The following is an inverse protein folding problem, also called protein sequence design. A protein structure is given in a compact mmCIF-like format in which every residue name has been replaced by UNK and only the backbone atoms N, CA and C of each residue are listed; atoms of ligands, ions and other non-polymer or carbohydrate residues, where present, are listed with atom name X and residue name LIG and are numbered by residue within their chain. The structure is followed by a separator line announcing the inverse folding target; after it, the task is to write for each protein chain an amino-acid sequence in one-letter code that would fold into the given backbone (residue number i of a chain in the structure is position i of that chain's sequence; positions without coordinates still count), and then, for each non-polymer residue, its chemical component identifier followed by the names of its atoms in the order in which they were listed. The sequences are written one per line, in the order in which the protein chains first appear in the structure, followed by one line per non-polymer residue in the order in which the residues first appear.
data_IF_582782695996
#
_entry.id   IF_582782695996
#
_cell.length_a   1.000
_cell.length_b   1.000
_cell.length_c   1.000
_cell.angle_alpha   90.00
_cell.angle_beta   90.00
_cell.angle_gamma   90.00
#
_symmetry.space_group_name_H-M   'P 1'
#
loop_
_entity.id
_entity.type
_entity.pdbx_description
1 polymer ?
#
# COMPACT_ATOMS: atom_id res chain seq x y z
N UNK A 1 8.12 22.09 16.26
CA UNK A 1 7.94 21.34 15.32
C UNK A 1 9.41 20.64 15.12
N UNK A 2 9.11 19.01 16.42
CA UNK A 2 10.22 18.08 15.86
C UNK A 2 10.36 17.86 14.54
N UNK A 3 11.20 17.10 14.21
CA UNK A 3 10.99 16.53 13.01
C UNK A 3 11.06 15.20 12.86
N UNK A 4 11.01 14.26 12.01
CA UNK A 4 10.46 13.52 12.00
C UNK A 4 11.63 12.26 12.16
N UNK A 5 12.92 12.92 11.92
CA UNK A 5 14.15 12.19 12.32
C UNK A 5 14.33 11.94 13.74
N UNK A 6 14.04 13.20 14.32
CA UNK A 6 14.36 13.53 15.63
C UNK A 6 13.16 12.60 16.62
N UNK A 7 11.96 12.32 16.18
CA UNK A 7 10.69 11.66 16.88
C UNK A 7 10.85 9.90 16.45
N UNK A 8 12.04 9.62 15.38
CA UNK A 8 12.07 8.04 15.40
C UNK A 8 14.06 7.79 15.51
N UNK A 9 14.42 8.91 16.31
CA UNK A 9 15.48 8.68 16.90
C UNK A 9 16.81 8.18 15.73
N UNK A 10 16.43 9.06 14.34
CA UNK A 10 16.87 8.68 13.70
C UNK A 10 18.20 9.99 13.16
N UNK A 11 19.20 9.17 12.86
CA UNK A 11 20.36 10.40 13.06
C UNK A 11 20.83 10.31 11.12
N UNK A 12 22.01 11.01 10.77
CA UNK A 12 22.74 11.43 9.58
C UNK A 12 23.10 9.88 8.70
N UNK A 13 24.03 9.48 9.70
CA UNK A 13 24.77 8.29 9.66
C UNK A 13 23.21 7.15 9.29
N UNK A 14 22.11 6.50 10.20
CA UNK A 14 21.30 5.90 9.82
C UNK A 14 20.65 6.20 8.55
N UNK A 15 20.49 7.43 8.36
CA UNK A 15 19.69 7.98 6.91
C UNK A 15 20.57 7.36 5.76
N UNK A 16 21.91 7.40 5.82
CA UNK A 16 22.85 6.65 4.77
C UNK A 16 22.95 5.50 4.52
N UNK A 17 22.70 5.00 5.89
CA UNK A 17 22.75 3.28 5.89
C UNK A 17 21.34 2.90 5.43
N UNK A 18 20.20 3.53 5.57
CA UNK A 18 19.12 3.31 4.90
C UNK A 18 18.95 3.37 3.50
N UNK A 19 19.51 4.32 2.87
CA UNK A 19 19.74 4.78 1.67
C UNK A 19 20.50 3.74 0.87
N UNK A 20 21.75 3.36 1.48
CA UNK A 20 22.46 2.43 1.00
C UNK A 20 22.32 0.94 1.16
N UNK A 21 21.45 0.23 1.73
CA UNK A 21 20.68 -0.90 1.94
C UNK A 21 19.45 -0.92 0.99
N UNK A 22 18.61 0.05 1.15
CA UNK A 22 17.02 0.22 0.09
C UNK A 22 18.14 0.35 -1.40
N UNK A 23 19.19 0.68 -1.92
CA UNK A 23 20.07 0.65 -2.95
C UNK A 23 19.82 -0.51 -3.72
N UNK A 24 20.39 -1.74 -2.73
CA UNK A 24 21.68 -2.93 -2.70
C UNK A 24 20.14 -3.78 -2.62
N UNK A 25 19.21 -3.37 -2.41
CA UNK A 25 17.63 -4.26 -1.89
C UNK A 25 17.04 -4.21 -3.41
N UNK A 26 17.28 -2.46 -4.07
CA UNK A 26 16.49 -2.44 -5.25
C UNK A 26 16.88 -3.07 -6.56
N UNK A 27 18.41 -3.16 -6.49
CA UNK A 27 19.27 -4.12 -7.08
C UNK A 27 18.73 -5.68 -6.88
N UNK A 28 18.67 -5.86 -5.55
CA UNK A 28 18.20 -7.02 -5.38
C UNK A 28 16.76 -7.73 -5.59
N UNK A 29 16.34 -7.04 -6.24
CA UNK A 29 14.49 -7.22 -6.30
C UNK A 29 13.47 -7.25 -5.04
N UNK A 30 14.35 -6.62 -4.08
CA UNK A 30 13.79 -6.97 -2.75
C UNK A 30 13.13 -6.15 -2.06
N UNK A 31 13.33 -4.71 -2.51
CA UNK A 31 12.46 -3.75 -2.50
C UNK A 31 12.03 -3.22 -3.84
N UNK A 32 10.84 -2.54 -3.74
CA UNK A 32 10.48 -1.90 -4.95
C UNK A 32 9.68 -0.59 -5.86
N UNK A 33 10.53 0.10 -5.84
CA UNK A 33 10.34 1.67 -6.23
C UNK A 33 8.96 1.83 -6.33
N UNK A 34 8.03 2.71 -6.00
CA UNK A 34 9.00 3.85 -4.57
C UNK A 34 8.88 3.22 -3.29
N UNK A 35 7.29 2.62 -3.76
CA UNK A 35 6.44 2.31 -1.82
C UNK A 35 6.61 0.88 -1.45
N UNK A 36 7.32 0.22 -1.96
CA UNK A 36 6.85 -1.19 -1.41
C UNK A 36 7.96 -2.14 -1.25
N UNK A 37 7.82 -3.01 -0.11
CA UNK A 37 8.43 -4.17 -0.09
C UNK A 37 7.93 -5.24 -0.68
N UNK A 38 8.90 -6.04 -1.16
CA UNK A 38 8.47 -7.26 -2.35
C UNK A 38 8.36 -8.56 -1.74
N UNK A 39 8.53 -8.98 -0.14
CA UNK A 39 7.96 -9.40 0.50
C UNK A 39 7.94 -9.22 2.21
N UNK A 40 7.15 -10.28 3.23
CA UNK A 40 7.50 -9.72 4.31
C UNK A 40 8.63 -10.06 5.12
N UNK A 41 9.40 -10.85 4.86
CA UNK A 41 10.80 -10.98 4.93
C UNK A 41 11.43 -10.08 5.14
N UNK A 42 11.68 -8.93 3.67
CA UNK A 42 12.76 -7.71 3.98
C UNK A 42 12.16 -6.68 4.67
N UNK A 43 10.32 -6.59 4.50
CA UNK A 43 10.24 -5.63 5.58
C UNK A 43 10.63 -6.33 7.26
N UNK A 44 10.66 -7.34 7.28
CA UNK A 44 11.33 -7.42 8.83
C UNK A 44 12.65 -7.01 8.84
N UNK A 45 13.49 -7.41 8.00
CA UNK A 45 15.01 -7.19 7.92
C UNK A 45 14.76 -5.55 8.14
N UNK A 46 14.27 -5.02 7.54
CA UNK A 46 14.44 -3.17 7.40
C UNK A 46 14.21 -2.85 8.87
N UNK A 47 12.81 -3.22 9.28
CA UNK A 47 12.39 -3.37 10.45
C UNK A 47 13.61 -3.29 11.95
N UNK A 48 14.19 -4.55 11.77
CA UNK A 48 15.15 -4.74 12.82
C UNK A 48 16.22 -4.29 12.62
N UNK A 49 17.20 -3.90 11.19
CA UNK A 49 18.23 -2.85 11.20
C UNK A 49 18.21 -1.56 11.61
N UNK A 50 16.72 -1.16 11.43
CA UNK A 50 17.11 0.03 11.28
C UNK A 50 16.18 0.86 12.55
N UNK A 51 15.09 0.07 12.54
CA UNK A 51 13.82 0.42 13.89
C UNK A 51 13.44 -0.92 15.13
N UNK A 52 14.46 -1.21 15.07
CA UNK A 52 14.80 -2.25 16.25
C UNK A 52 14.01 -1.50 17.65
N UNK A 53 14.67 -0.50 17.70
CA UNK A 53 14.15 0.41 19.25
C UNK A 53 13.08 1.17 19.23
N UNK A 54 11.97 0.91 17.90
CA UNK A 54 10.36 1.37 17.92
C UNK A 54 9.47 0.18 18.23
N UNK A 55 9.10 0.05 19.50
CA UNK A 55 7.57 -0.58 19.98
C UNK A 55 6.58 -0.80 19.28
N UNK A 56 6.43 0.54 18.60
CA UNK A 56 5.07 0.43 18.00
C UNK A 56 5.19 0.68 16.06
N UNK A 57 5.65 -0.31 15.84
CA UNK A 57 5.86 -0.78 14.10
C UNK A 57 4.60 -2.09 13.95
N UNK A 58 4.19 -1.44 12.48
CA UNK A 58 2.84 -2.49 12.12
C UNK A 58 3.43 -3.64 11.01
N UNK A 59 3.37 -4.29 10.53
CA UNK A 59 3.66 -4.45 9.22
C UNK A 59 2.47 -4.81 8.51
N UNK A 60 1.77 -4.29 7.19
CA UNK A 60 1.00 -4.52 6.73
C UNK A 60 1.43 -5.64 5.92
N UNK A 61 0.40 -6.47 5.13
CA UNK A 61 0.00 -6.87 3.24
C UNK A 61 -0.95 -6.05 3.07
N UNK A 62 -1.12 -6.02 1.72
CA UNK A 62 -2.08 -5.38 1.31
C UNK A 62 -2.46 -6.66 0.14
N UNK A 63 -3.48 -6.78 -0.32
CA UNK A 63 -4.42 -7.82 -1.08
C UNK A 63 -5.20 -7.57 -2.14
N UNK A 64 -5.03 -7.80 -3.03
CA UNK A 64 -5.87 -7.59 -4.21
C UNK A 64 -6.80 -8.68 -4.45
N UNK A 65 -7.82 -8.39 -4.76
CA UNK A 65 -9.13 -9.38 -5.61
C UNK A 65 -8.29 -9.46 -7.06
N UNK A 66 -8.73 -10.70 -7.59
CA UNK A 66 -8.05 -11.07 -8.81
C UNK A 66 -8.17 -10.27 -9.82
N UNK A 67 -9.71 -9.91 -9.89
CA UNK A 67 -10.32 -8.80 -10.80
C UNK A 67 -9.39 -7.31 -10.88
N UNK A 68 -9.28 -7.12 -9.60
CA UNK A 68 -8.77 -6.06 -8.95
C UNK A 68 -7.25 -6.24 -9.59
N UNK A 69 -5.81 -7.18 -9.51
CA UNK A 69 -4.99 -7.28 -9.76
C UNK A 69 -4.65 -7.57 -11.38
N UNK A 70 -5.31 -8.56 -11.53
CA UNK A 70 -5.74 -8.13 -13.37
C UNK A 70 -5.98 -6.59 -13.98
N UNK A 71 -6.44 -5.72 -13.22
CA UNK A 71 -7.32 -4.62 -13.67
C UNK A 71 -5.41 -3.55 -13.37
N UNK A 72 -5.19 -3.81 -12.52
CA UNK A 72 -3.63 -3.15 -12.47
C UNK A 72 -2.78 -3.38 -12.85
N UNK A 73 -2.68 -4.53 -13.13
CA UNK A 73 -1.32 -5.25 -14.33
C UNK A 73 -1.89 -4.37 -15.88
N UNK A 74 -2.96 -4.60 -15.78
CA UNK A 74 -3.55 -3.48 -17.30
C UNK A 74 -3.14 -2.41 -17.34
N UNK A 75 -3.84 -1.53 -16.40
CA UNK A 75 -3.99 0.07 -16.00
C UNK A 75 -2.54 0.62 -16.52
N UNK A 76 -1.21 -0.17 -15.73
CA UNK A 76 0.03 0.20 -15.60
C UNK A 76 0.96 -0.81 -16.45
N UNK A 77 0.30 -0.95 -17.87
CA UNK A 77 0.84 -2.07 -18.74
C UNK A 77 1.82 -0.78 -19.22
N UNK A 78 3.48 -1.33 -19.40
CA UNK A 78 3.88 -0.33 -19.87
C UNK A 78 4.89 -0.37 -21.26
N UNK A 79 3.79 -0.24 -21.89
CA UNK A 79 3.58 -0.19 -23.50
C UNK A 79 4.88 0.97 -24.17
N UNK A 80 5.00 2.62 -23.08
CA UNK A 80 5.62 3.64 -23.10
C UNK A 80 6.83 3.19 -22.94
N UNK A 81 7.87 3.18 -23.63
CA UNK A 81 9.12 2.86 -23.62
C UNK A 81 10.25 4.34 -22.54
N UNK A 82 9.52 5.24 -22.19
CA UNK A 82 9.98 6.61 -21.19
C UNK A 82 9.18 6.34 -20.16
N UNK A 83 8.05 5.28 -19.59
CA UNK A 83 8.03 5.22 -18.43
C UNK A 83 8.21 3.87 -17.61
N UNK A 84 9.28 3.50 -16.80
CA UNK A 84 9.74 2.21 -16.32
C UNK A 84 8.31 1.60 -15.26
N UNK A 85 8.64 -0.27 -15.47
CA UNK A 85 7.48 -0.20 -14.77
C UNK A 85 7.70 -0.30 -13.21
N UNK A 86 6.67 0.00 -12.90
CA UNK A 86 6.35 0.58 -11.46
C UNK A 86 6.31 -0.42 -10.21
N UNK A 87 6.89 -0.56 -8.96
CA UNK A 87 7.28 -1.63 -7.90
C UNK A 87 5.47 -2.46 -7.80
N UNK A 88 4.88 -1.80 -7.97
CA UNK A 88 3.64 -2.41 -7.12
C UNK A 88 2.85 -3.64 -8.26
N UNK A 89 3.44 -3.42 -9.84
CA UNK A 89 3.19 -3.94 -10.36
C UNK A 89 3.74 -5.16 -10.67
N UNK A 90 5.08 -4.85 -10.49
CA UNK A 90 6.13 -5.96 -10.43
C UNK A 90 6.04 -7.33 -9.38
N UNK A 91 5.25 -6.61 -8.53
CA UNK A 91 5.16 -7.83 -7.11
C UNK A 91 3.58 -8.42 -7.80
N UNK A 92 2.53 -7.85 -7.81
CA UNK A 92 1.26 -7.81 -8.52
C UNK A 92 1.65 -9.31 -9.52
N UNK A 93 2.47 -8.90 -10.66
CA UNK A 93 2.83 -10.11 -11.43
C UNK A 93 3.20 -11.46 -10.96
N UNK A 94 3.76 -11.46 -9.76
CA UNK A 94 4.08 -12.82 -9.27
C UNK A 94 3.22 -13.74 -9.08
N UNK A 95 1.65 -13.19 -8.84
CA UNK A 95 0.52 -14.22 -8.90
C UNK A 95 0.79 -14.69 -7.69
N UNK A 96 1.38 -14.83 -6.15
CA UNK A 96 1.52 -14.85 -5.02
C UNK A 96 0.14 -15.16 -4.91
N UNK A 97 -0.52 -16.46 -4.10
CA UNK A 97 -1.43 -16.34 -3.53
C UNK A 97 -1.31 -15.92 -2.19
N UNK A 98 -2.33 -15.57 -1.97
CA UNK A 98 -2.70 -14.91 -0.75
C UNK A 98 -2.11 -15.36 0.75
N UNK A 99 -1.39 -15.06 1.54
CA UNK A 99 -0.52 -15.82 2.49
C UNK A 99 -1.59 -16.49 3.63
N UNK A 100 -1.74 -17.78 4.48
CA UNK A 100 -2.52 -18.24 5.60
C UNK A 100 -2.11 -17.43 6.91
N UNK A 101 -0.82 -16.82 7.26
CA UNK A 101 -0.30 -15.71 7.88
C UNK A 101 -1.57 -14.79 7.86
N UNK A 102 -0.98 -13.91 9.21
CA UNK A 102 -1.63 -12.65 9.20
C UNK A 102 -2.64 -12.71 9.59
N UNK A 103 -3.51 -11.72 10.57
CA UNK A 103 -4.97 -11.63 10.84
C UNK A 103 -5.20 -10.47 9.61
N UNK A 104 -6.12 -10.67 9.01
CA UNK A 104 -7.13 -9.48 8.57
C UNK A 104 -7.61 -8.49 9.39
N UNK A 105 -7.07 -7.36 9.59
CA UNK A 105 -7.25 -5.99 10.24
C UNK A 105 -8.72 -4.97 9.62
N UNK A 106 -8.82 -5.38 8.13
CA UNK A 106 -10.16 -4.49 7.34
C UNK A 106 -9.71 -4.53 5.80
N UNK A 107 -10.61 -3.80 5.26
CA UNK A 107 -10.13 -3.85 4.02
C UNK A 107 -10.04 -2.04 3.79
N UNK A 108 -9.37 -1.26 2.35
CA UNK A 108 -9.30 -0.15 1.93
C UNK A 108 -9.85 -0.02 0.27
N UNK A 109 -9.47 1.60 0.00
CA UNK A 109 -9.28 1.74 -1.21
C UNK A 109 -8.07 2.43 -1.72
N UNK A 110 -7.46 1.72 -2.47
CA UNK A 110 -5.95 2.65 -2.87
C UNK A 110 -6.17 2.66 -4.21
N UNK A 111 -5.83 4.26 -4.36
CA UNK A 111 -5.11 5.09 -5.50
C UNK A 111 -3.76 4.88 -6.23
N UNK A 112 -3.69 4.36 -6.92
CA UNK A 112 -2.07 4.26 -7.74
C UNK A 112 -1.80 5.04 -8.57
N UNK A 113 -0.98 5.98 -8.21
CA UNK A 113 -0.16 6.78 -8.93
C UNK A 113 0.69 6.31 -9.90
N UNK A 114 1.11 6.68 -11.37
CA UNK A 114 2.07 6.30 -12.38
C UNK A 114 3.60 6.25 -12.10
N UNK A 115 3.64 6.74 -11.24
CA UNK A 115 5.34 6.93 -10.27
C UNK A 115 4.84 5.61 -9.22
N UNK A 116 3.63 4.74 -9.10
CA UNK A 116 3.88 3.89 -8.23
C UNK A 116 3.68 4.03 -6.64
N UNK A 117 3.53 4.94 -6.11
CA UNK A 117 3.13 5.56 -4.83
C UNK A 117 1.24 5.38 -4.88
N UNK A 118 0.96 5.30 -3.70
CA UNK A 118 -0.53 5.13 -3.61
C UNK A 118 -1.35 5.92 -2.33
N UNK A 119 -2.75 6.28 -2.32
CA UNK A 119 -3.34 6.94 -1.88
C UNK A 119 -4.05 6.02 -1.16
N UNK A 120 -4.50 6.19 -0.04
CA UNK A 120 -5.43 5.39 0.41
C UNK A 120 -7.08 6.42 0.22
N UNK A 121 -8.04 6.25 0.83
CA UNK A 121 -9.54 6.60 0.61
C UNK A 121 -9.10 6.97 1.88
N UNK A 122 -8.92 7.27 3.12
CA UNK A 122 -8.60 7.86 4.06
C UNK A 122 -7.76 9.52 3.90
N UNK A 123 -7.48 9.37 3.00
CA UNK A 123 -6.56 10.86 2.37
C UNK A 123 -7.84 11.82 2.16
N UNK A 124 -9.21 11.33 2.06
CA UNK A 124 -10.23 12.12 1.67
C UNK A 124 -11.48 11.80 2.80
N UNK A 125 -12.39 13.02 2.63
CA UNK A 125 -13.52 12.96 3.59
C UNK A 125 -14.33 11.60 2.61
N UNK A 126 -14.39 10.88 2.72
CA UNK A 126 -15.41 10.37 1.85
C UNK A 126 -16.04 9.13 2.94
N UNK A 127 -15.52 8.89 3.92
CA UNK A 127 -15.73 8.04 5.15
C UNK A 127 -17.73 8.25 5.50
N UNK A 128 -17.91 9.68 5.18
CA UNK A 128 -19.56 10.03 5.74
C UNK A 128 -20.54 9.95 4.29
N UNK A 129 -19.64 9.89 3.28
CA UNK A 129 -20.04 9.80 1.77
C UNK A 129 -20.74 8.23 1.29
N UNK A 130 -19.37 6.98 1.87
CA UNK A 130 -19.99 5.80 2.30
C UNK A 130 -20.69 5.03 3.15
N UNK A 131 -20.76 5.89 4.00
CA UNK A 131 -21.39 5.64 4.72
C UNK A 131 -23.28 5.82 4.69
N UNK A 132 -23.13 7.22 4.12
CA UNK A 132 -25.02 7.68 3.60
C UNK A 132 -25.54 6.70 2.16
N UNK A 133 -24.40 6.70 1.28
CA UNK A 133 -24.85 6.32 -0.13
C UNK A 133 -24.57 4.76 -0.03
N UNK A 134 -23.76 3.84 0.02
CA UNK A 134 -23.37 2.80 0.21
C UNK A 134 -23.47 1.89 1.65
N UNK A 135 -24.09 2.37 2.61
CA UNK A 135 -24.07 1.60 4.25
C UNK A 135 -23.04 1.42 4.47
N UNK A 136 -21.65 1.17 4.48
CA UNK A 136 -20.70 0.90 4.67
C UNK A 136 -20.12 1.47 6.42
N UNK A 137 -20.08 0.04 6.80
CA UNK A 137 -19.57 -0.13 8.50
C UNK A 137 -17.87 0.06 8.07
N UNK A 138 -17.34 0.92 9.44
CA UNK A 138 -15.81 1.00 9.17
C UNK A 138 -15.36 0.33 10.94
N UNK A 139 -14.40 0.18 11.03
CA UNK A 139 -13.63 -0.65 12.18
C UNK A 139 -13.10 0.76 12.38
N UNK A 140 -12.38 -0.11 14.00
CA UNK A 140 -11.92 1.10 14.98
C UNK A 140 -10.33 1.55 14.45
N UNK A 141 -9.97 0.92 13.49
CA UNK A 141 -9.00 1.36 12.64
C UNK A 141 -9.07 2.13 11.22
N UNK A 142 -10.24 2.55 11.55
CA UNK A 142 -11.07 3.71 10.57
C UNK A 142 -11.39 3.13 8.91
N UNK A 143 -10.79 1.44 8.73
CA UNK A 143 -10.63 0.66 7.75
C UNK A 143 -12.21 -0.11 7.26
N UNK A 144 -12.76 -0.07 6.12
CA UNK A 144 -13.96 -0.84 5.68
C UNK A 144 -13.80 -1.93 6.53
N UNK A 145 -15.18 -2.03 6.97
CA UNK A 145 -15.01 -3.45 7.96
C UNK A 145 -15.26 -4.60 6.91
N UNK A 146 -15.80 -5.06 5.84
CA UNK A 146 -15.96 -6.04 5.13
C UNK A 146 -16.15 -5.70 3.59
N UNK A 147 -16.41 -6.99 3.03
CA UNK A 147 -16.11 -6.81 1.46
C UNK A 147 -17.37 -6.44 0.87
N UNK A 148 -18.61 -5.90 1.50
CA UNK A 148 -19.60 -5.85 0.90
C UNK A 148 -19.80 -4.78 0.33
N UNK A 149 -20.20 -5.08 -1.44
CA UNK A 149 -20.32 -4.31 -2.25
C UNK A 149 -18.88 -3.14 -2.54
N UNK A 150 -17.75 -3.83 -2.63
CA UNK A 150 -16.78 -3.15 -2.60
C UNK A 150 -15.90 -2.23 -4.02
N UNK A 151 -17.33 -3.21 -5.12
CA UNK A 151 -17.22 -2.72 -6.78
C UNK A 151 -17.70 -1.92 -7.07
N UNK A 152 -19.05 -1.08 -6.46
CA UNK A 152 -19.36 -0.56 -6.36
C UNK A 152 -18.84 1.02 -5.64
N UNK A 153 -17.55 0.73 -4.49
CA UNK A 153 -17.11 1.79 -3.58
C UNK A 153 -15.52 2.11 -4.81
N UNK A 154 -15.43 1.57 -5.77
CA UNK A 154 -14.28 1.35 -6.63
C UNK A 154 -14.43 2.17 -8.09
N UNK A 155 -15.95 1.68 -8.20
CA UNK A 155 -16.66 2.17 -9.04
C UNK A 155 -16.83 4.06 -8.59
N UNK A 156 -17.05 4.26 -7.32
CA UNK A 156 -17.34 5.74 -6.97
C UNK A 156 -16.13 6.23 -7.21
N UNK A 157 -15.31 5.65 -6.61
CA UNK A 157 -13.31 6.12 -6.39
C UNK A 157 -13.09 6.71 -7.62
N UNK A 158 -13.14 5.90 -8.97
CA UNK A 158 -13.13 6.33 -10.32
C UNK A 158 -13.60 7.00 -11.07
N UNK A 159 -15.14 7.63 -10.63
CA UNK A 159 -15.46 8.53 -11.21
C UNK A 159 -14.91 9.65 -10.71
N UNK A 160 -14.12 10.66 -11.36
CA UNK A 160 -13.52 12.15 -11.89
C UNK A 160 -14.45 12.84 -10.48
N UNK A 161 -15.79 12.91 -10.86
CA UNK A 161 -16.56 13.95 -10.20
C UNK A 161 -16.79 13.60 -8.82
N UNK A 162 -16.18 12.97 -8.31
CA UNK A 162 -16.37 12.40 -6.80
C UNK A 162 -15.25 12.96 -5.90
N UNK A 163 -14.37 13.56 -6.52
CA UNK A 163 -13.06 14.31 -5.61
C UNK A 163 -12.07 13.43 -5.46
N UNK A 164 -12.00 12.31 -5.93
CA UNK A 164 -10.83 11.55 -5.51
C UNK A 164 -9.49 11.68 -6.82
N UNK A 165 -8.64 11.32 -6.41
CA UNK A 165 -7.33 11.73 -7.19
C UNK A 165 -7.44 11.20 -8.64
N UNK A 166 -7.82 11.78 -9.69
CA UNK A 166 -7.70 11.27 -11.12
C UNK A 166 -6.55 10.01 -11.45
N UNK A 167 -6.76 9.06 -10.53
CA UNK A 167 -5.96 7.85 -10.59
C UNK A 167 -6.52 6.59 -10.59
N UNK A 168 -6.44 5.20 -11.21
CA UNK A 168 -6.90 4.32 -10.71
C UNK A 168 -6.97 3.92 -9.47
N UNK A 169 -8.36 3.47 -9.30
CA UNK A 169 -8.53 3.52 -7.74
C UNK A 169 -9.16 1.78 -7.51
N UNK A 170 -8.40 0.89 -6.54
CA UNK A 170 -8.78 -0.41 -6.65
C UNK A 170 -9.17 -0.70 -5.02
N UNK A 171 -9.70 -2.07 -4.88
CA UNK A 171 -10.02 -2.44 -3.63
C UNK A 171 -9.17 -3.52 -3.05
N UNK A 172 -8.60 -3.25 -1.96
CA UNK A 172 -7.60 -3.90 -1.52
C UNK A 172 -8.00 -4.48 0.26
N UNK A 173 -7.49 -5.81 0.86
CA UNK A 173 -7.17 -6.66 1.50
C UNK A 173 -5.87 -6.17 2.78
N UNK A 174 -6.34 -5.87 3.63
CA UNK A 174 -5.27 -5.47 4.89
C UNK A 174 -5.36 -6.86 5.71
N UNK A 175 -3.96 -7.15 5.93
CA UNK A 175 -3.55 -7.78 6.77
C UNK A 175 -2.66 -7.59 7.50
N UNK A 176 -2.46 -7.77 8.68
CA UNK A 176 -1.30 -7.11 10.03
C UNK A 176 -0.74 -8.62 10.40
N UNK A 177 0.57 -8.78 10.50
CA UNK A 177 1.64 -9.58 10.22
C UNK A 177 2.02 -9.52 11.83
N UNK A 178 2.60 -10.45 12.47
CA UNK A 178 3.65 -10.28 13.30
C UNK A 178 5.04 -9.55 13.13
N UNK A 179 5.60 -8.73 13.92
CA UNK A 179 6.86 -8.51 13.77
C UNK A 179 8.13 -9.04 14.39
#
# INVERSE_FOLDING_TARGET
MISACQSFTINSQTIKEIQNWTDLKDIEGQTQYIEAFSSTETAREYKNIFFAHLNKIHLLGVYLPESESKKLIEDFNSDNPQCGEIGIRKIIKREETESELGKIVGFDLIGVERSGNFHSFQCHDLEAEFKKKFKVEFNDFGLIKNEEHWEKLVEYANDEKNGCEPVPWYFAKLKKFEL
#
